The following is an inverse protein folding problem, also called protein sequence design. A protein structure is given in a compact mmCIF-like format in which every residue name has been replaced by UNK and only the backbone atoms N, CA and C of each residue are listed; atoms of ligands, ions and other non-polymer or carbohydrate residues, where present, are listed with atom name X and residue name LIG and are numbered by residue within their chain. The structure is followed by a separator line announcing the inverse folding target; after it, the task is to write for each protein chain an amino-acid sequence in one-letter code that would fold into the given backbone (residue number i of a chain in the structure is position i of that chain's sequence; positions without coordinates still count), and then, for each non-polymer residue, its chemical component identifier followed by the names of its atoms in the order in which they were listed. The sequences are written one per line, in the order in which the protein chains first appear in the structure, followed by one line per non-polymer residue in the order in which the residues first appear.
data_IF_822735970322
#
_entry.id   IF_822735970322
#
_cell.length_a   1.000
_cell.length_b   1.000
_cell.length_c   1.000
_cell.angle_alpha   90.00
_cell.angle_beta   90.00
_cell.angle_gamma   90.00
#
_symmetry.space_group_name_H-M   'P 1'
#
loop_
_entity.id
_entity.type
_entity.pdbx_description
1 polymer ?
#
# COMPACT_ATOMS: atom_id res chain seq x y z
N UNK A 1 -17.80 -69.79 -59.99
CA UNK A 1 -18.38 -71.36 -60.65
C UNK A 1 -20.03 -70.44 -59.67
N UNK A 2 -20.79 -69.96 -60.09
CA UNK A 2 -21.02 -70.07 -61.20
C UNK A 2 -23.00 -69.01 -61.61
N UNK A 3 -22.63 -68.38 -62.46
CA UNK A 3 -23.54 -67.01 -63.19
C UNK A 3 -24.85 -67.84 -63.56
N UNK A 4 -26.34 -67.68 -62.74
CA UNK A 4 -27.19 -67.90 -63.83
C UNK A 4 -28.54 -66.57 -63.35
N UNK A 5 -28.24 -65.84 -64.61
CA UNK A 5 -29.11 -65.79 -65.59
C UNK A 5 -30.55 -65.17 -65.57
N UNK A 6 -30.55 -63.70 -66.37
CA UNK A 6 -31.37 -62.97 -67.26
C UNK A 6 -32.70 -63.36 -67.32
N UNK A 7 -33.97 -62.94 -67.47
CA UNK A 7 -34.55 -62.90 -68.28
C UNK A 7 -36.10 -61.09 -67.81
N UNK A 8 -36.09 -60.55 -68.43
CA UNK A 8 -37.02 -59.38 -69.22
C UNK A 8 -37.96 -59.51 -69.04
N UNK A 9 -38.94 -58.11 -68.34
CA UNK A 9 -39.95 -57.94 -69.36
C UNK A 9 -40.05 -56.86 -68.79
N UNK A 10 -40.27 -55.54 -70.06
CA UNK A 10 -40.80 -54.25 -70.31
C UNK A 10 -42.21 -53.88 -69.59
N UNK A 11 -41.99 -52.64 -69.10
CA UNK A 11 -43.62 -51.64 -69.12
C UNK A 11 -42.52 -50.19 -68.78
N UNK A 12 -43.22 -49.50 -69.91
CA UNK A 12 -42.72 -47.82 -69.71
C UNK A 12 -44.18 -47.12 -69.12
N UNK A 13 -43.47 -46.54 -68.12
CA UNK A 13 -44.43 -44.95 -68.08
C UNK A 13 -43.11 -43.45 -67.86
N UNK A 14 -43.82 -42.80 -68.49
CA UNK A 14 -43.09 -41.22 -68.92
C UNK A 14 -42.44 -40.32 -67.71
N UNK A 15 -41.55 -39.71 -67.93
CA UNK A 15 -41.14 -38.63 -68.13
C UNK A 15 -41.39 -38.05 -66.26
N UNK A 16 -40.11 -37.63 -66.22
CA UNK A 16 -39.84 -36.14 -65.76
C UNK A 16 -38.42 -36.11 -65.14
N UNK A 17 -37.78 -34.88 -65.33
CA UNK A 17 -36.63 -34.68 -64.48
C UNK A 17 -36.85 -33.51 -63.67
N UNK A 18 -36.34 -34.01 -62.59
CA UNK A 18 -35.72 -33.09 -61.56
C UNK A 18 -35.05 -32.57 -60.93
N UNK A 19 -33.87 -31.97 -60.94
CA UNK A 19 -32.80 -32.07 -60.31
C UNK A 19 -32.44 -32.56 -58.96
N UNK A 20 -31.14 -33.39 -58.73
CA UNK A 20 -30.48 -33.45 -57.51
C UNK A 20 -30.65 -31.98 -56.83
N UNK A 21 -31.21 -31.97 -55.36
CA UNK A 21 -30.75 -30.75 -54.57
C UNK A 21 -30.51 -31.83 -53.73
N UNK A 22 -28.86 -31.18 -53.49
CA UNK A 22 -27.79 -31.43 -51.90
C UNK A 22 -28.56 -30.91 -51.00
N UNK A 23 -27.78 -32.12 -50.41
CA UNK A 23 -28.41 -31.83 -48.60
C UNK A 23 -28.07 -30.14 -48.63
N UNK A 24 -29.03 -29.46 -47.59
CA UNK A 24 -28.92 -28.17 -47.07
C UNK A 24 -27.64 -28.95 -45.79
N UNK A 25 -26.21 -27.84 -45.89
CA UNK A 25 -25.59 -28.11 -44.99
C UNK A 25 -26.49 -26.71 -43.52
N UNK A 26 -27.04 -27.51 -42.45
CA UNK A 26 -27.49 -26.20 -41.38
C UNK A 26 -26.21 -25.78 -41.09
N UNK A 27 -26.09 -24.48 -41.34
CA UNK A 27 -25.50 -23.48 -41.55
C UNK A 27 -25.85 -22.60 -39.91
N UNK A 28 -24.94 -23.12 -38.90
CA UNK A 28 -25.41 -22.55 -37.29
C UNK A 28 -25.29 -20.83 -37.86
N UNK A 29 -26.09 -20.47 -37.66
CA UNK A 29 -26.03 -18.82 -37.77
C UNK A 29 -25.71 -18.08 -36.33
N UNK A 30 -24.13 -18.49 -36.08
CA UNK A 30 -23.45 -17.53 -34.90
C UNK A 30 -23.83 -15.81 -34.81
N UNK A 31 -25.14 -15.50 -34.55
CA UNK A 31 -25.23 -13.93 -34.35
C UNK A 31 -23.79 -13.37 -33.45
N UNK A 32 -23.36 -12.75 -34.20
CA UNK A 32 -22.63 -11.60 -33.61
C UNK A 32 -23.03 -10.77 -32.74
N UNK A 33 -23.15 -10.88 -31.87
CA UNK A 33 -23.71 -10.03 -31.04
C UNK A 33 -23.35 -8.28 -31.47
N UNK A 34 -23.99 -6.98 -32.21
CA UNK A 34 -22.89 -6.10 -32.13
C UNK A 34 -23.11 -5.48 -30.81
N UNK A 35 -21.48 -5.23 -30.39
CA UNK A 35 -21.04 -4.73 -29.29
C UNK A 35 -21.69 -3.25 -28.71
N UNK A 36 -22.36 -3.36 -28.15
CA UNK A 36 -22.94 -1.25 -27.82
C UNK A 36 -21.41 -0.56 -28.21
N UNK A 37 -21.83 0.62 -28.36
CA UNK A 37 -20.96 1.69 -28.82
C UNK A 37 -20.54 2.11 -27.44
N UNK A 38 -18.65 1.75 -27.66
CA UNK A 38 -17.94 2.18 -26.44
C UNK A 38 -18.58 3.76 -25.82
N UNK A 39 -18.94 4.15 -25.26
CA UNK A 39 -19.54 5.34 -24.47
C UNK A 39 -17.82 5.72 -24.30
N UNK A 40 -16.89 7.15 -24.78
CA UNK A 40 -15.73 7.44 -24.16
C UNK A 40 -16.47 8.53 -23.14
N UNK A 41 -16.74 8.19 -21.80
CA UNK A 41 -16.64 8.68 -21.01
C UNK A 41 -15.49 9.05 -20.11
N UNK A 42 -14.36 9.21 -20.26
CA UNK A 42 -13.62 10.45 -19.50
C UNK A 42 -14.29 11.82 -18.57
N UNK A 43 -15.24 10.79 -17.46
CA UNK A 43 -15.53 11.44 -16.52
C UNK A 43 -14.63 12.10 -15.35
N UNK A 44 -14.05 13.47 -16.12
CA UNK A 44 -13.49 14.68 -14.93
C UNK A 44 -13.46 14.12 -13.76
N UNK A 45 -12.73 13.45 -13.00
CA UNK A 45 -12.72 13.85 -11.55
C UNK A 45 -12.78 14.82 -11.09
N UNK A 46 -13.82 15.84 -10.54
CA UNK A 46 -14.25 17.58 -10.05
C UNK A 46 -13.10 17.18 -8.96
N UNK A 47 -12.12 18.22 -8.54
CA UNK A 47 -11.48 18.41 -7.51
C UNK A 47 -12.27 18.36 -6.42
N UNK A 48 -12.98 18.25 -5.31
CA UNK A 48 -13.22 18.47 -3.93
C UNK A 48 -12.54 19.48 -3.07
N UNK A 49 -13.51 20.94 -3.74
CA UNK A 49 -13.20 22.09 -3.71
C UNK A 49 -13.16 21.99 -2.04
N UNK A 50 -12.41 22.27 -1.03
CA UNK A 50 -12.97 23.06 0.16
C UNK A 50 -12.31 24.38 0.32
N UNK A 51 -13.24 25.40 0.88
CA UNK A 51 -13.48 26.62 0.73
C UNK A 51 -13.27 26.86 2.47
N UNK A 52 -11.90 27.57 2.31
CA UNK A 52 -11.08 27.55 3.87
C UNK A 52 -11.86 28.64 4.09
N UNK A 53 -12.60 28.81 5.55
CA UNK A 53 -12.51 30.38 6.33
C UNK A 53 -11.18 30.69 6.95
N UNK A 54 -11.26 31.79 7.17
CA UNK A 54 -9.95 32.88 7.79
C UNK A 54 -9.68 32.32 9.29
N UNK A 55 -8.28 31.90 9.50
CA UNK A 55 -8.38 31.61 10.73
C UNK A 55 -8.07 33.16 11.58
N UNK A 56 -8.76 32.97 13.17
CA UNK A 56 -7.92 33.88 14.05
C UNK A 56 -6.69 33.97 14.24
N UNK A 57 -6.27 35.45 14.86
CA UNK A 57 -5.14 35.38 15.13
C UNK A 57 -4.30 35.22 16.22
N UNK A 58 -3.13 35.26 16.47
CA UNK A 58 -2.56 34.36 17.33
C UNK A 58 -2.67 34.56 18.44
N UNK A 59 -2.23 33.78 19.78
CA UNK A 59 -1.91 33.37 20.88
C UNK A 59 -0.76 32.85 21.35
N UNK A 60 0.27 33.46 21.92
CA UNK A 60 1.20 32.40 22.08
C UNK A 60 1.42 31.65 23.14
N UNK A 61 0.63 30.69 23.14
CA UNK A 61 1.25 29.40 23.97
C UNK A 61 2.58 28.75 23.10
N UNK A 62 3.53 28.33 24.46
CA UNK A 62 5.01 27.60 23.88
C UNK A 62 4.13 26.01 23.29
N UNK A 63 3.64 25.78 21.82
CA UNK A 63 3.39 24.72 21.03
C UNK A 63 4.43 23.68 21.69
N UNK A 64 4.00 21.99 21.42
CA UNK A 64 4.86 21.23 21.49
C UNK A 64 6.40 21.30 20.97
N UNK A 65 7.52 20.83 21.05
CA UNK A 65 8.71 20.73 20.39
C UNK A 65 8.68 19.96 19.27
N UNK A 66 8.13 19.98 17.89
CA UNK A 66 8.25 19.14 16.64
C UNK A 66 9.56 17.90 17.23
N UNK A 67 9.55 16.71 17.06
CA UNK A 67 10.42 16.06 17.35
C UNK A 67 12.10 15.64 16.88
N UNK A 68 11.36 16.14 15.42
CA UNK A 68 12.70 16.42 14.51
C UNK A 68 13.17 17.56 14.48
N UNK A 69 12.82 18.89 15.06
CA UNK A 69 13.01 20.41 14.75
C UNK A 69 14.57 20.47 15.52
N UNK A 70 15.38 20.30 14.76
CA UNK A 70 16.87 20.41 14.83
C UNK A 70 16.95 22.20 14.95
N UNK A 71 16.21 23.10 15.49
CA UNK A 71 17.51 24.64 15.55
C UNK A 71 18.60 24.74 16.28
N UNK A 72 19.90 24.50 14.84
CA UNK A 72 21.28 24.30 15.83
C UNK A 72 21.33 25.19 16.64
N UNK A 73 21.22 24.76 18.05
CA UNK A 73 21.86 26.14 18.66
C UNK A 73 23.32 26.08 18.65
N UNK A 74 23.93 27.08 17.96
CA UNK A 74 25.16 27.29 18.28
C UNK A 74 25.87 27.57 19.90
N UNK A 75 27.09 26.25 20.36
CA UNK A 75 26.99 26.50 21.51
C UNK A 75 28.17 28.02 21.66
N UNK A 76 27.64 28.77 22.63
CA UNK A 76 28.43 30.16 23.22
C UNK A 76 29.29 29.68 23.74
N UNK A 77 30.77 30.36 23.35
CA UNK A 77 31.65 29.59 24.08
C UNK A 77 31.83 30.03 25.67
N UNK A 78 31.82 29.55 26.94
CA UNK A 78 32.17 29.90 27.90
C UNK A 78 33.42 29.69 28.74
N UNK A 79 33.92 30.76 29.15
CA UNK A 79 35.34 31.21 29.40
C UNK A 79 36.26 30.45 29.90
N UNK A 80 37.67 30.09 30.46
CA UNK A 80 38.01 29.37 31.11
C UNK A 80 37.80 29.03 32.52
N UNK A 81 38.89 28.24 33.21
CA UNK A 81 40.55 27.84 32.97
C UNK A 81 40.54 26.78 34.71
N UNK A 82 41.49 26.53 34.83
CA UNK A 82 42.81 25.93 33.68
C UNK A 82 42.95 24.49 34.83
N UNK A 83 43.87 23.77 34.04
CA UNK A 83 44.47 22.49 34.41
C UNK A 83 45.16 22.18 36.05
N UNK A 84 44.42 21.18 36.61
CA UNK A 84 45.34 20.15 37.39
C UNK A 84 45.70 19.12 36.71
N UNK A 85 46.95 18.78 37.15
CA UNK A 85 47.57 17.59 36.53
C UNK A 85 48.02 16.50 38.28
N UNK A 86 47.38 15.51 37.84
CA UNK A 86 47.05 14.41 38.70
C UNK A 86 47.36 12.86 38.12
N UNK A 87 48.31 12.35 38.03
CA UNK A 87 48.33 10.71 37.42
C UNK A 87 47.55 10.12 37.96
N UNK A 88 47.17 9.07 37.51
CA UNK A 88 46.14 7.94 37.83
C UNK A 88 46.72 6.94 37.23
N UNK A 89 46.88 5.58 38.43
CA UNK A 89 47.22 4.34 37.89
C UNK A 89 46.50 3.41 36.94
N UNK A 90 46.39 2.73 36.35
CA UNK A 90 45.32 1.70 35.59
C UNK A 90 45.13 0.75 36.36
N UNK A 91 43.44 1.18 36.12
CA UNK A 91 42.69 0.52 37.06
C UNK A 91 42.17 -1.18 36.14
N UNK A 92 41.66 -2.12 36.36
CA UNK A 92 41.73 -3.30 36.05
C UNK A 92 40.25 -3.10 35.00
N UNK A 93 40.00 -3.43 33.87
CA UNK A 93 38.78 -3.01 33.05
C UNK A 93 37.77 -4.32 33.62
N UNK A 94 36.81 -4.12 34.22
CA UNK A 94 36.14 -5.59 35.00
C UNK A 94 34.44 -4.75 34.19
N UNK A 95 34.09 -5.80 33.34
CA UNK A 95 32.52 -5.25 32.45
C UNK A 95 31.32 -5.60 33.26
N UNK A 96 30.77 -4.70 33.40
CA UNK A 96 29.58 -4.57 33.73
C UNK A 96 29.10 -4.71 32.61
N UNK A 97 27.57 -5.38 32.97
CA UNK A 97 26.42 -5.57 31.94
C UNK A 97 25.57 -3.96 32.24
N UNK A 98 25.68 -3.31 30.68
CA UNK A 98 25.35 -2.06 30.44
C UNK A 98 23.75 -2.34 30.63
N UNK A 99 23.66 -1.15 31.23
CA UNK A 99 22.25 -0.37 31.12
C UNK A 99 21.80 0.23 30.01
N UNK A 100 20.45 0.08 29.89
CA UNK A 100 19.82 0.53 28.59
C UNK A 100 19.85 2.26 28.54
N UNK A 101 20.78 2.15 27.26
CA UNK A 101 20.80 3.67 26.98
C UNK A 101 19.88 4.48 27.14
N UNK A 102 19.53 5.64 27.95
CA UNK A 102 18.86 6.78 27.29
C UNK A 102 18.89 7.51 26.06
N UNK A 103 17.37 7.22 25.76
CA UNK A 103 17.11 7.69 24.50
C UNK A 103 17.79 9.15 24.37
N UNK A 104 18.69 9.84 23.26
CA UNK A 104 18.97 10.46 22.83
C UNK A 104 18.35 11.71 21.67
N UNK A 105 17.68 12.92 22.69
CA UNK A 105 17.13 13.62 21.85
C UNK A 105 17.41 14.47 21.06
N UNK A 106 16.74 14.41 19.63
CA UNK A 106 17.04 15.51 18.75
C UNK A 106 18.23 15.16 17.67
N UNK A 107 17.94 14.06 17.07
CA UNK A 107 18.72 14.05 15.60
C UNK A 107 17.94 14.44 14.75
N UNK A 108 17.71 15.69 14.09
CA UNK A 108 16.79 16.38 13.12
C UNK A 108 16.41 14.94 11.50
N UNK A 109 15.44 15.19 11.57
CA UNK A 109 15.64 14.77 10.13
C UNK A 109 16.53 14.75 9.31
N UNK A 110 16.84 13.41 9.29
CA UNK A 110 18.04 13.43 8.31
C UNK A 110 17.90 14.13 6.82
N UNK A 111 18.75 15.07 6.43
CA UNK A 111 18.74 16.06 5.52
C UNK A 111 18.11 15.81 4.09
N UNK A 112 17.80 14.32 3.74
CA UNK A 112 16.95 14.08 2.07
C UNK A 112 15.57 14.39 2.64
N UNK A 113 14.82 15.18 3.41
CA UNK A 113 13.49 15.07 3.70
C UNK A 113 12.48 16.43 2.86
N UNK A 114 11.50 15.79 1.99
CA UNK A 114 11.09 17.11 1.66
C UNK A 114 9.53 17.00 1.49
N UNK A 115 8.93 18.04 2.55
CA UNK A 115 7.57 17.84 2.82
C UNK A 115 6.89 18.60 1.29
N UNK A 116 5.76 17.42 1.18
CA UNK A 116 4.98 17.24 -0.15
C UNK A 116 3.55 18.07 -0.13
N UNK A 117 2.86 17.70 1.72
CA UNK A 117 1.96 18.30 2.05
C UNK A 117 1.62 18.33 3.84
N UNK A 118 1.43 18.90 4.30
CA UNK A 118 1.09 19.46 5.86
C UNK A 118 0.76 17.82 6.24
N UNK A 119 1.65 17.94 8.08
CA UNK A 119 1.48 16.52 8.29
C UNK A 119 -0.19 16.27 8.78
N UNK A 120 -0.77 14.87 8.43
CA UNK A 120 -2.09 14.50 8.79
C UNK A 120 -2.80 15.33 7.32
N UNK A 121 -2.51 16.13 6.44
CA UNK A 121 -3.44 16.40 5.51
C UNK A 121 -3.60 15.54 4.11
N UNK A 122 -2.71 14.17 4.22
CA UNK A 122 -3.27 12.94 3.72
C UNK A 122 -3.51 12.34 4.84
N UNK A 123 -5.40 11.99 5.16
CA UNK A 123 -5.83 11.17 6.41
C UNK A 123 -5.46 9.36 6.33
N UNK A 124 -4.76 8.99 7.38
CA UNK A 124 -4.62 7.65 7.58
C UNK A 124 -6.15 7.17 8.25
N UNK A 125 -6.42 5.97 7.84
CA UNK A 125 -7.46 4.98 7.99
C UNK A 125 -7.12 4.17 9.35
N UNK A 126 -7.80 4.89 10.32
CA UNK A 126 -7.17 4.45 12.06
C UNK A 126 -8.68 3.34 12.54
N UNK A 127 -9.51 3.27 11.68
CA UNK A 127 -10.48 1.96 11.90
C UNK A 127 -11.26 1.46 10.60
N UNK A 128 -10.56 1.19 9.86
CA UNK A 128 -10.95 0.35 8.77
C UNK A 128 -12.17 -0.70 8.65
N UNK A 129 -13.18 -0.40 7.87
CA UNK A 129 -14.38 -1.48 7.71
C UNK A 129 -14.41 -2.50 6.47
N UNK A 130 -14.91 -3.48 6.97
CA UNK A 130 -14.21 -4.58 5.86
C UNK A 130 -15.54 -5.00 5.37
N UNK A 131 -16.19 -5.79 4.52
CA UNK A 131 -17.24 -6.29 3.97
C UNK A 131 -16.82 -6.70 2.50
N UNK A 132 -17.63 -8.51 2.55
CA UNK A 132 -17.51 -9.25 1.59
C UNK A 132 -17.38 -9.10 -0.11
N UNK A 133 -18.26 -8.03 -0.22
CA UNK A 133 -17.88 -7.41 -1.51
C UNK A 133 -17.88 -5.71 -1.66
N UNK A 134 -17.80 -5.12 -2.61
CA UNK A 134 -17.71 -3.66 -2.50
C UNK A 134 -19.31 -3.21 -2.64
N UNK A 135 -20.25 -3.58 -2.69
CA UNK A 135 -21.45 -2.98 -3.83
C UNK A 135 -21.99 -2.18 -2.64
N UNK A 136 -21.82 -1.47 -1.19
CA UNK A 136 -22.00 -0.99 -0.55
C UNK A 136 -21.34 0.63 -0.42
N UNK A 137 -20.33 0.57 -1.29
CA UNK A 137 -19.50 1.93 -1.70
C UNK A 137 -19.95 2.86 -2.50
N UNK A 138 -19.47 3.93 -2.21
CA UNK A 138 -19.91 5.20 -2.96
C UNK A 138 -19.16 4.63 -4.81
N UNK A 139 -18.24 4.00 -4.85
CA UNK A 139 -17.58 3.65 -6.15
C UNK A 139 -16.95 2.29 -6.53
N UNK A 140 -17.72 1.96 -7.19
CA UNK A 140 -16.99 0.60 -7.65
C UNK A 140 -15.75 -0.06 -8.06
N UNK A 141 -15.42 -0.87 -7.46
CA UNK A 141 -13.83 -1.37 -7.54
C UNK A 141 -14.40 -2.99 -8.58
N UNK A 142 -13.36 -2.28 -9.57
CA UNK A 142 -13.26 -3.46 -10.97
C UNK A 142 -12.26 -4.83 -10.75
N UNK A 143 -12.95 -5.42 -11.30
CA UNK A 143 -11.87 -7.25 -11.26
C UNK A 143 -11.04 -6.61 -11.58
N UNK A 144 -10.29 -5.74 -12.60
CA UNK A 144 -8.53 -5.46 -12.68
C UNK A 144 -8.06 -4.12 -11.85
N UNK A 145 -8.57 -3.82 -10.87
CA UNK A 145 -8.60 -3.10 -9.89
C UNK A 145 -7.19 -3.78 -8.87
N UNK A 146 -6.48 -2.95 -8.89
CA UNK A 146 -5.29 -3.78 -7.84
C UNK A 146 -5.25 -3.65 -6.25
N UNK A 147 -5.01 -4.98 -5.52
CA UNK A 147 -5.10 -4.36 -4.19
C UNK A 147 -3.81 -5.45 -3.52
N UNK A 148 -3.19 -4.83 -2.19
CA UNK A 148 -2.59 -5.66 -1.30
C UNK A 148 -3.21 -6.70 -0.62
N UNK A 149 -3.13 -8.06 -0.60
CA UNK A 149 -3.50 -9.03 -0.23
C UNK A 149 -2.83 -9.66 1.21
N UNK A 150 -3.57 -9.63 2.23
CA UNK A 150 -2.93 -9.68 3.49
C UNK A 150 -3.59 -11.06 3.63
N UNK A 151 -3.01 -12.32 4.60
CA UNK A 151 -3.70 -13.47 4.44
C UNK A 151 -2.67 -13.75 6.33
N UNK A 152 -3.07 -14.04 7.40
CA UNK A 152 -3.21 -14.24 8.55
C UNK A 152 -3.93 -14.40 9.80
N UNK A 153 -3.96 -15.17 10.43
CA UNK A 153 -4.02 -15.77 11.72
C UNK A 153 -5.46 -16.60 10.87
N UNK A 154 -5.47 -17.04 9.33
CA UNK A 154 -6.86 -17.41 9.01
C UNK A 154 -7.74 -16.75 8.33
N UNK A 155 -7.54 -15.73 8.18
CA UNK A 155 -8.19 -14.61 7.45
C UNK A 155 -7.48 -13.84 6.52
N UNK A 156 -8.08 -13.43 5.72
CA UNK A 156 -7.76 -12.79 4.50
C UNK A 156 -8.32 -11.36 4.26
N UNK A 157 -7.66 -10.16 3.37
CA UNK A 157 -8.50 -8.74 3.34
C UNK A 157 -7.59 -8.63 2.07
N UNK A 158 -8.45 -8.17 0.98
CA UNK A 158 -7.87 -6.84 0.54
C UNK A 158 -7.45 -5.40 0.87
N UNK A 159 -6.35 -4.70 0.68
CA UNK A 159 -6.45 -3.79 0.61
C UNK A 159 -5.98 -2.86 -0.78
N UNK A 160 -7.18 -2.27 -1.21
CA UNK A 160 -6.79 -1.92 -2.89
C UNK A 160 -6.53 -0.38 -3.27
N UNK A 161 -5.65 -0.68 -4.11
CA UNK A 161 -4.66 0.30 -4.37
C UNK A 161 -5.68 2.09 -4.75
N UNK A 162 -6.98 2.28 -5.07
CA UNK A 162 -7.49 3.29 -4.90
C UNK A 162 -7.57 4.00 -3.67
N UNK A 163 -8.07 3.59 -2.82
CA UNK A 163 -8.28 3.51 -1.18
C UNK A 163 -6.63 4.15 -0.77
N UNK A 164 -6.20 3.12 -1.03
CA UNK A 164 -4.27 3.01 -0.57
C UNK A 164 -3.77 4.38 -1.01
N UNK A 165 -3.94 4.66 -2.59
CA UNK A 165 -3.09 5.55 -2.98
C UNK A 165 -3.90 7.06 -2.64
N UNK A 166 -5.05 7.22 -2.01
CA UNK A 166 -5.16 8.59 -1.22
C UNK A 166 -5.04 8.73 0.38
N UNK A 167 -4.85 6.97 1.08
CA UNK A 167 -4.83 7.51 2.86
C UNK A 167 -3.92 6.92 2.74
N UNK A 168 -2.91 6.56 2.22
CA UNK A 168 -1.22 5.86 2.78
C UNK A 168 -0.98 5.03 3.42
N UNK A 169 -1.85 4.43 4.71
CA UNK A 169 -1.60 4.09 5.85
C UNK A 169 -2.71 3.68 6.38
N UNK A 170 -3.52 2.47 6.69
CA UNK A 170 -4.53 1.63 7.28
C UNK A 170 -3.72 1.18 8.34
N UNK A 171 -4.20 1.36 9.30
CA UNK A 171 -4.44 0.59 10.87
C UNK A 171 -5.52 -0.16 11.51
N UNK A 172 -4.99 -1.72 10.71
CA UNK A 172 -5.97 -2.58 10.69
C UNK A 172 -5.76 -3.56 11.99
N UNK A 173 -6.69 -5.04 12.13
CA UNK A 173 -6.03 -5.84 13.09
C UNK A 173 -6.35 -6.87 12.99
N UNK A 174 -6.50 -7.59 11.57
CA UNK A 174 -6.65 -8.70 11.03
C UNK A 174 -5.54 -9.46 11.98
N UNK A 175 -6.15 -10.49 12.55
CA UNK A 175 -4.96 -11.97 12.97
C UNK A 175 -4.17 -10.76 14.01
N UNK A 176 -4.13 -9.73 14.80
CA UNK A 176 -3.46 -8.68 15.57
C UNK A 176 -3.27 -7.30 14.76
N UNK A 177 -2.19 -6.47 15.27
CA UNK A 177 -2.05 -5.10 15.26
C UNK A 177 -1.46 -5.19 13.59
N UNK A 178 -2.10 -4.70 12.49
CA UNK A 178 -1.91 -4.53 11.72
C UNK A 178 -1.63 -3.00 10.64
N UNK A 179 -0.27 -2.58 9.94
CA UNK A 179 -0.27 -1.77 9.34
C UNK A 179 -0.06 -2.16 7.79
N UNK A 180 -0.63 -1.67 7.10
CA UNK A 180 -0.40 -1.79 5.46
C UNK A 180 -0.30 -0.21 5.46
N UNK A 181 0.69 -0.26 3.99
CA UNK A 181 1.30 1.47 3.68
C UNK A 181 1.21 1.26 2.26
N UNK A 182 0.61 2.36 1.74
CA UNK A 182 1.18 2.48 -0.18
C UNK A 182 1.65 3.76 -0.29
N UNK A 183 2.79 4.36 -0.85
CA UNK A 183 3.00 5.04 -1.04
C UNK A 183 2.92 5.33 -2.96
N UNK A 184 2.00 5.99 -3.50
CA UNK A 184 1.42 6.25 -5.15
C UNK A 184 2.67 6.68 -5.58
N UNK A 185 3.79 7.24 -5.27
CA UNK A 185 4.77 8.43 -5.67
C UNK A 185 5.62 7.23 -6.38
N UNK A 186 5.97 6.51 -5.30
CA UNK A 186 6.97 5.47 -5.50
C UNK A 186 6.53 4.53 -5.81
N UNK A 187 5.59 3.87 -5.89
CA UNK A 187 5.13 2.40 -6.39
C UNK A 187 5.29 1.68 -4.49
N UNK A 188 5.87 1.87 -4.15
CA UNK A 188 5.99 1.29 -2.65
C UNK A 188 5.04 0.62 -1.85
N UNK A 189 4.77 -0.02 -1.33
CA UNK A 189 3.89 -0.98 -0.28
C UNK A 189 4.76 -1.70 0.68
N UNK A 190 4.52 -1.49 2.17
CA UNK A 190 4.79 -2.33 3.46
C UNK A 190 3.95 -2.99 4.05
N UNK A 191 3.70 -3.97 4.41
CA UNK A 191 2.69 -4.58 5.57
C UNK A 191 3.34 -5.12 6.43
N UNK A 192 3.53 -4.82 7.97
CA UNK A 192 3.96 -4.85 8.79
C UNK A 192 3.43 -4.92 10.26
N UNK A 193 3.52 -5.73 11.26
CA UNK A 193 3.22 -5.69 12.66
C UNK A 193 3.13 -4.09 13.13
N UNK A 194 2.09 -3.06 13.81
CA UNK A 194 1.97 -1.83 14.31
C UNK A 194 2.65 -1.88 15.46
N UNK A 195 3.57 -2.58 15.63
CA UNK A 195 3.86 -2.30 17.49
C UNK A 195 5.16 -1.60 17.56
N UNK A 196 5.51 -0.50 18.81
CA UNK A 196 6.14 0.32 19.13
C UNK A 196 6.53 -0.51 20.36
N UNK A 197 7.47 -0.50 20.86
CA UNK A 197 8.12 -0.53 22.02
C UNK A 197 7.24 -2.00 22.65
N UNK A 198 6.84 -2.84 21.78
CA UNK A 198 6.28 -4.50 21.77
C UNK A 198 4.74 -3.88 21.75
N UNK A 199 4.24 -2.96 21.92
CA UNK A 199 3.14 -2.28 22.62
C UNK A 199 2.33 -1.60 20.97
N UNK A 200 1.08 -2.34 20.62
CA UNK A 200 0.02 -1.25 19.54
C UNK A 200 0.30 -0.18 19.45
N UNK A 201 0.52 0.61 18.13
CA UNK A 201 0.09 1.78 18.33
C UNK A 201 -0.28 2.53 17.29
N UNK A 202 -1.18 3.37 16.57
CA UNK A 202 -1.59 4.06 15.60
C UNK A 202 -0.78 4.78 14.61
N UNK A 203 -0.22 4.45 13.49
CA UNK A 203 0.41 5.59 12.57
C UNK A 203 -0.53 6.23 11.41
N UNK A 204 0.10 7.77 11.31
CA UNK A 204 -0.52 8.93 10.75
C UNK A 204 0.79 9.05 9.66
N UNK A 205 0.55 9.80 8.98
CA UNK A 205 1.16 10.36 7.31
C UNK A 205 1.62 11.78 7.81
N UNK A 206 3.06 11.73 7.99
CA UNK A 206 3.96 12.99 7.71
C UNK A 206 3.52 13.97 6.94
N UNK A 207 3.28 13.77 5.62
CA UNK A 207 3.34 14.52 4.82
C UNK A 207 4.82 14.64 4.04
N UNK A 208 5.63 14.08 4.77
CA UNK A 208 6.96 13.85 4.19
C UNK A 208 7.53 12.51 3.75
N UNK A 209 8.48 13.16 2.27
CA UNK A 209 9.05 11.69 1.66
C UNK A 209 10.33 11.94 2.24
N UNK A 210 11.06 10.80 2.35
CA UNK A 210 12.52 10.10 2.79
C UNK A 210 13.04 9.36 1.83
N UNK A 211 14.33 9.72 1.62
CA UNK A 211 15.27 8.90 0.81
C UNK A 211 16.60 7.88 1.56
N UNK A 212 15.92 6.94 1.23
CA UNK A 212 16.79 5.75 2.18
C UNK A 212 18.06 5.65 1.47
N UNK A 213 18.67 5.54 1.98
CA UNK A 213 20.13 4.77 1.42
C UNK A 213 19.81 3.55 0.71
N UNK A 214 20.31 3.12 -0.96
CA UNK A 214 19.96 2.72 -1.53
C UNK A 214 20.67 1.26 -1.08
N UNK A 215 21.93 0.88 -0.47
CA UNK A 215 22.18 -0.30 0.06
C UNK A 215 20.88 -1.04 0.53
N UNK A 216 20.87 0.30 1.67
CA UNK A 216 19.36 -0.33 2.71
C UNK A 216 18.09 -0.96 1.79
N UNK A 217 17.61 0.22 1.33
CA UNK A 217 16.15 0.26 0.45
C UNK A 217 16.76 -1.42 -0.48
N UNK A 218 17.47 -1.89 -1.61
CA UNK A 218 17.89 -3.10 -1.89
C UNK A 218 17.98 -3.71 -1.24
N UNK A 219 17.79 -3.91 0.28
CA UNK A 219 18.43 -5.48 1.14
C UNK A 219 16.90 -5.55 1.70
N UNK A 220 15.87 -4.34 1.59
CA UNK A 220 14.65 -4.39 1.91
C UNK A 220 14.14 -5.08 0.99
N UNK A 221 14.06 -4.71 0.00
CA UNK A 221 13.13 -5.37 -1.57
C UNK A 221 13.68 -6.69 -2.26
N UNK A 222 14.73 -6.99 -1.85
CA UNK A 222 15.65 -8.27 -1.97
C UNK A 222 14.50 -9.78 -0.62
N UNK A 223 14.68 -8.63 0.77
CA UNK A 223 13.78 -9.38 1.67
C UNK A 223 12.38 -9.62 1.32
N UNK A 224 11.94 -9.14 0.59
CA UNK A 224 10.26 -8.43 0.66
C UNK A 224 10.02 -8.21 1.40
N UNK A 225 10.36 -7.35 2.20
CA UNK A 225 9.75 -6.44 3.77
C UNK A 225 8.88 -5.65 2.84
N UNK A 226 9.75 -5.08 1.63
CA UNK A 226 8.58 -3.75 1.09
C UNK A 226 8.51 -4.69 -0.72
N UNK A 227 7.38 -4.26 -1.34
CA UNK A 227 7.20 -4.42 -2.53
C UNK A 227 6.60 -3.25 -3.47
N UNK A 228 6.78 -3.70 -4.80
CA UNK A 228 6.22 -2.60 -5.60
C UNK A 228 5.06 -2.87 -6.15
N UNK A 229 4.21 -1.86 -6.46
CA UNK A 229 3.03 -2.30 -6.72
C UNK A 229 2.33 -0.85 -7.50
N UNK A 230 1.64 -0.83 -8.80
CA UNK A 230 1.08 0.23 -8.88
C UNK A 230 -0.31 -0.33 -10.04
N UNK A 231 -1.14 0.28 -10.51
CA UNK A 231 -2.44 0.36 -10.94
C UNK A 231 -2.81 -0.60 -11.87
N UNK A 232 -1.21 -0.70 -13.11
CA UNK A 232 -1.25 -1.36 -13.89
C UNK A 232 -0.11 -2.58 -13.91
N UNK A 233 0.88 -3.15 -13.25
CA UNK A 233 1.95 -3.50 -13.23
C UNK A 233 2.11 -4.35 -11.75
N UNK A 234 1.94 -5.19 -11.41
CA UNK A 234 1.56 -5.91 -9.92
C UNK A 234 3.00 -6.40 -9.48
N UNK A 235 3.92 -6.37 -9.99
CA UNK A 235 5.69 -6.73 -9.60
C UNK A 235 6.31 -5.15 -10.26
N UNK A 236 6.11 -3.70 -10.12
CA UNK A 236 6.06 -2.86 -10.36
C UNK A 236 7.76 -2.54 -9.64
N UNK A 237 8.79 -1.75 -9.68
CA UNK A 237 9.82 -1.87 -9.13
C UNK A 237 9.88 -1.19 -7.87
N UNK A 238 10.14 -0.74 -6.91
CA UNK A 238 10.38 0.20 -5.89
C UNK A 238 11.01 0.99 -5.74
N UNK A 239 10.51 2.43 -5.82
CA UNK A 239 10.95 3.54 -6.00
C UNK A 239 11.84 4.22 -4.87
N UNK A 240 12.49 4.12 -4.71
CA UNK A 240 13.25 4.46 -3.32
C UNK A 240 13.96 5.86 -3.64
N UNK A 241 12.88 6.71 -4.31
CA UNK A 241 13.37 8.30 -4.46
C UNK A 241 12.76 9.25 -3.54
N UNK A 242 12.38 8.89 -2.47
CA UNK A 242 11.96 9.60 -1.78
C UNK A 242 10.63 9.18 -1.53
N UNK A 243 10.51 8.52 -0.03
CA UNK A 243 9.17 7.39 0.50
C UNK A 243 8.76 7.81 1.57
N UNK A 244 7.80 7.39 1.49
CA UNK A 244 6.56 8.17 2.87
C UNK A 244 7.42 7.95 3.75
N UNK A 245 6.89 8.90 4.59
CA UNK A 245 7.23 9.48 6.40
C UNK A 245 5.93 9.00 7.50
N UNK A 246 5.90 7.98 8.05
CA UNK A 246 4.81 8.06 9.15
C UNK A 246 5.42 8.11 9.96
N UNK A 247 4.40 8.14 11.05
CA UNK A 247 4.62 8.77 12.18
C UNK A 247 3.73 7.84 13.70
N UNK A 248 3.92 7.73 14.81
CA UNK A 248 3.43 6.74 15.67
C UNK A 248 2.52 7.73 16.55
N UNK A 249 1.52 7.69 16.91
CA UNK A 249 0.90 8.23 17.90
C UNK A 249 1.16 8.58 19.57
N UNK A 250 2.00 7.28 19.60
CA UNK A 250 2.43 6.95 21.04
C UNK A 250 4.19 7.62 21.21
N UNK A 251 4.62 7.72 20.53
CA UNK A 251 6.21 8.35 20.90
C UNK A 251 6.38 9.01 19.77
N UNK A 252 5.13 9.79 18.57
CA UNK A 252 5.62 10.61 17.99
C UNK A 252 6.74 10.34 16.77
N UNK A 253 7.54 9.32 17.40
CA UNK A 253 9.13 8.78 16.01
C UNK A 253 8.08 8.92 14.85
N UNK A 254 9.28 9.15 13.80
CA UNK A 254 8.87 9.29 12.46
C UNK A 254 9.42 8.32 11.82
N UNK A 255 9.07 7.38 11.24
CA UNK A 255 9.57 6.09 10.26
C UNK A 255 9.50 6.26 9.28
N UNK A 256 10.51 5.34 8.28
CA UNK A 256 10.87 5.25 7.15
C UNK A 256 9.69 4.31 6.66
N UNK A 257 9.04 4.07 5.82
CA UNK A 257 8.24 2.55 5.00
C UNK A 257 9.12 1.85 4.46
N UNK A 258 9.96 2.34 3.48
CA UNK A 258 10.78 1.08 2.89
C UNK A 258 11.83 0.51 3.69
N UNK A 259 12.06 1.26 4.53
CA UNK A 259 13.12 0.22 5.99
C UNK A 259 12.22 -0.41 7.20
N UNK A 260 11.34 0.16 7.07
CA UNK A 260 10.28 -0.53 8.24
C UNK A 260 11.09 0.11 9.56
N UNK A 261 11.48 1.24 9.73
CA UNK A 261 12.24 1.78 10.71
C UNK A 261 12.00 3.53 11.05
N UNK A 262 12.17 3.21 12.28
CA UNK A 262 12.18 4.96 12.88
C UNK A 262 14.02 5.05 12.84
N UNK A 263 13.98 7.12 11.73
CA UNK A 263 14.21 7.48 11.64
C UNK A 263 14.57 8.65 12.20
N UNK A 264 14.15 8.94 13.13
CA UNK A 264 13.61 10.33 13.45
C UNK A 264 12.66 9.92 14.83
N UNK A 265 12.90 10.92 16.23
CA UNK A 265 12.47 10.75 17.34
C UNK A 265 12.78 9.83 19.06
N UNK A 266 11.98 9.73 19.40
CA UNK A 266 12.32 8.61 20.57
C UNK A 266 12.41 7.15 20.04
N UNK A 267 12.18 6.78 19.43
CA UNK A 267 12.12 5.09 18.78
C UNK A 267 13.20 4.97 18.02
N UNK A 268 13.97 6.01 17.28
CA UNK A 268 15.13 5.92 16.34
C UNK A 268 16.11 4.53 16.18
N UNK A 269 15.89 4.12 15.26
CA UNK A 269 16.54 2.45 15.24
C UNK A 269 15.75 1.32 15.42
N UNK A 270 14.70 1.50 16.10
CA UNK A 270 13.68 0.21 15.94
C UNK A 270 12.95 0.34 14.91
N UNK A 271 12.77 -1.28 14.38
CA UNK A 271 12.63 -1.93 13.31
C UNK A 271 11.37 -2.00 13.76
N UNK A 272 9.84 -1.74 12.99
CA UNK A 272 8.74 -2.73 12.46
C UNK A 272 9.19 -4.54 12.08
N UNK A 273 8.37 -5.11 12.33
CA UNK A 273 8.25 -6.76 11.88
C UNK A 273 7.32 -6.70 10.67
N UNK A 274 8.11 -6.80 9.48
CA UNK A 274 7.60 -6.88 8.18
C UNK A 274 6.75 -8.09 8.05
N UNK A 275 5.74 -8.07 7.12
CA UNK A 275 4.48 -9.60 7.43
C UNK A 275 4.66 -9.34 5.88
N UNK A 276 4.28 -10.65 5.16
CA UNK A 276 3.74 -11.24 3.97
C UNK A 276 2.74 -10.50 3.73
N UNK A 277 3.23 -10.01 2.06
CA UNK A 277 1.42 -9.66 1.74
C UNK A 277 1.67 -9.80 -0.03
N UNK A 278 0.69 -9.88 -0.85
CA UNK A 278 0.50 -10.39 -2.09
C UNK A 278 0.26 -9.31 -3.11
N UNK A 279 0.68 -8.37 -4.19
CA UNK A 279 0.09 -7.83 -4.62
C UNK A 279 -0.33 -8.44 -5.93
N UNK A 280 -2.08 -7.98 -6.39
CA UNK A 280 -2.58 -8.91 -7.60
C UNK A 280 -3.30 -7.55 -8.03
N UNK A 281 -5.06 -8.11 -8.45
CA UNK A 281 -6.29 -7.64 -8.79
C UNK A 281 -7.22 -8.09 -7.82
N UNK A 282 -8.26 -7.15 -7.58
CA UNK A 282 -9.36 -7.89 -7.10
C UNK A 282 -9.84 -9.11 -7.61
N UNK A 283 -10.21 -9.06 -8.90
CA UNK A 283 -10.81 -10.41 -9.77
C UNK A 283 -9.90 -11.76 -9.15
N UNK A 284 -8.67 -11.44 -9.28
CA UNK A 284 -7.90 -12.71 -8.59
C UNK A 284 -7.95 -13.43 -7.14
N UNK A 285 -7.80 -11.89 -6.56
CA UNK A 285 -8.08 -11.88 -5.00
C UNK A 285 -8.93 -13.09 -4.36
N UNK A 286 -10.26 -12.61 -4.98
CA UNK A 286 -11.51 -12.94 -4.87
C UNK A 286 -12.12 -14.19 -5.30
N UNK A 287 -11.28 -14.28 -6.11
CA UNK A 287 -11.62 -16.17 -6.52
C UNK A 287 -10.69 -16.90 -5.98
N UNK A 288 -9.95 -16.53 -5.84
CA UNK A 288 -8.92 -17.40 -5.22
C UNK A 288 -9.05 -18.03 -3.39
N UNK A 289 -10.28 -17.51 -3.41
CA UNK A 289 -10.34 -17.34 -1.56
C UNK A 289 -11.57 -16.47 -0.63
N UNK A 290 -11.79 -16.70 0.11
CA UNK A 290 -12.90 -16.29 1.08
C UNK A 290 -11.90 -14.87 1.71
N UNK A 291 -12.65 -13.99 1.37
CA UNK A 291 -11.20 -12.32 1.91
C UNK A 291 -13.04 -11.40 2.18
N UNK A 292 -12.56 -10.23 2.91
CA UNK A 292 -13.04 -9.44 3.20
C UNK A 292 -12.13 -7.97 2.38
N UNK A 293 -13.19 -7.18 2.06
CA UNK A 293 -12.44 -6.00 1.37
C UNK A 293 -12.44 -4.91 2.00
N UNK A 294 -11.65 -3.58 2.12
CA UNK A 294 -11.49 -2.59 2.66
C UNK A 294 -12.80 -1.72 2.06
N UNK A 295 -13.27 -1.12 2.96
CA UNK A 295 -14.55 0.18 2.24
C UNK A 295 -13.96 1.05 2.59
N UNK A 296 -13.81 2.06 1.43
CA UNK A 296 -13.69 3.49 1.32
C UNK A 296 -13.96 4.62 3.12
N UNK A 297 -13.70 5.87 3.35
CA UNK A 297 -14.72 6.20 3.50
C UNK A 297 -16.16 6.88 2.87
N UNK A 298 -17.48 6.93 3.87
CA UNK A 298 -17.33 7.59 4.80
C UNK A 298 -17.20 6.17 5.91
N UNK A 299 -17.68 4.93 5.55
CA UNK A 299 -17.35 3.70 6.17
C UNK A 299 -16.58 3.32 7.28
N UNK A 300 -15.25 3.45 6.66
CA UNK A 300 -13.77 3.57 7.60
C UNK A 300 -13.82 4.71 8.02
N UNK A 301 -13.34 5.46 9.26
CA UNK A 301 -13.41 6.70 9.47
C UNK A 301 -11.27 6.76 9.50
N UNK A 302 -11.17 8.07 9.31
CA UNK A 302 -9.85 8.27 9.61
C UNK A 302 -9.47 8.99 10.43
N UNK A 303 -8.12 9.81 10.49
CA UNK A 303 -7.74 10.48 12.01
C UNK A 303 -7.99 11.94 11.53
N UNK A 304 -8.13 12.13 10.24
CA UNK A 304 -8.42 13.94 9.74
C UNK A 304 -9.96 14.26 9.81
N UNK A 305 -10.79 13.52 10.08
CA UNK A 305 -12.40 14.08 9.84
C UNK A 305 -13.31 13.38 10.33
#
# INVERSE_FOLDING_TARGET
MDSQQRRRRRRAVRGQSTGRRRPRQHGVLVRVAELPPRHDRLRRVTPWTSTRPPSPASGHERGPVEPCSGRRGRPRPSAGSPAVSGRRRPARRTWSKSRPRRPTPGRSLPTASHEVVGKNDIPAITRPVFWPDWSDAEYDLADEDRVVGVVRAGGARAYPLPVLGWHEVVDDTLGGPLLVTYCPLCNSGLVAERRVNGEPTTFHVTGLLWKAPRVQSAAAEERGDVFGVNGIDPNAEVRSSGNLVMYDDRTESYWSQVLARAICGPRTEEELTPLPARTTTWGEWHRERETEVLLPPPHSATDGR
#
